data_IF_195250089533
#
_entry.id   IF_195250089533
#
_cell.length_a   1.000
_cell.length_b   1.000
_cell.length_c   1.000
_cell.angle_alpha   90.00
_cell.angle_beta   90.00
_cell.angle_gamma   90.00
#
_symmetry.space_group_name_H-M   'P 1'
#
loop_
_entity.id
_entity.type
_entity.pdbx_description
1 polymer ?
#
# COMPACT_ATOMS: atom_id res chain seq x y z
N UNK A 1 20.49 0.12 13.88
CA UNK A 1 21.17 1.29 14.49
C UNK A 1 21.07 2.41 12.66
N UNK A 2 20.04 2.19 12.04
CA UNK A 2 19.46 2.54 11.16
C UNK A 2 18.54 3.48 10.58
N UNK A 3 17.28 3.25 11.52
CA UNK A 3 16.80 4.25 12.13
C UNK A 3 16.45 5.28 12.93
N UNK A 4 17.73 5.73 13.13
CA UNK A 4 17.77 7.45 14.35
C UNK A 4 18.35 8.02 13.07
N UNK A 5 18.14 8.20 12.35
CA UNK A 5 18.94 9.49 11.16
C UNK A 5 17.74 9.93 10.30
N UNK A 6 16.21 9.78 10.48
CA UNK A 6 15.13 10.09 9.61
C UNK A 6 15.01 11.41 9.22
N UNK A 7 15.31 12.52 10.46
CA UNK A 7 15.56 13.77 10.21
C UNK A 7 17.18 14.26 8.93
N UNK A 8 17.98 13.18 8.79
CA UNK A 8 19.12 13.45 8.29
C UNK A 8 18.65 13.03 6.82
N UNK A 9 18.14 12.26 6.94
CA UNK A 9 18.08 11.38 5.53
C UNK A 9 17.70 11.61 4.20
N UNK A 10 16.91 13.03 3.40
CA UNK A 10 17.22 13.52 2.19
C UNK A 10 18.06 14.75 1.96
N UNK A 11 18.14 15.53 3.18
CA UNK A 11 18.26 17.02 3.06
C UNK A 11 19.80 16.91 3.79
N UNK A 12 20.40 16.25 4.60
CA UNK A 12 22.00 16.13 5.35
C UNK A 12 22.81 15.81 3.84
N UNK A 13 22.33 15.28 3.05
CA UNK A 13 23.24 14.62 1.77
C UNK A 13 23.69 16.19 0.83
N UNK A 14 22.38 17.30 0.50
CA UNK A 14 22.91 18.22 -0.40
C UNK A 14 23.54 19.09 0.89
N UNK A 15 23.42 19.61 2.02
CA UNK A 15 24.19 20.24 2.94
C UNK A 15 25.31 19.98 3.30
N UNK A 16 25.87 18.45 3.47
CA UNK A 16 27.07 18.00 3.56
C UNK A 16 27.72 18.15 2.21
N UNK A 17 27.14 17.48 1.31
CA UNK A 17 28.03 17.96 -0.21
C UNK A 17 28.25 19.17 -0.04
N UNK A 18 27.54 20.27 -0.16
CA UNK A 18 27.34 21.81 -0.35
C UNK A 18 29.20 22.05 0.83
N UNK A 19 28.71 21.75 1.85
CA UNK A 19 29.43 21.57 3.14
C UNK A 19 31.13 21.32 2.64
N UNK A 20 30.97 19.97 2.33
CA UNK A 20 32.30 19.65 2.00
C UNK A 20 32.87 19.93 0.77
N UNK A 21 32.17 20.37 -0.68
CA UNK A 21 32.44 21.23 -1.53
C UNK A 21 33.11 22.55 -1.24
N UNK A 22 32.77 23.31 0.09
CA UNK A 22 33.10 24.47 0.33
C UNK A 22 34.68 24.43 0.85
N UNK A 23 34.35 23.25 2.12
CA UNK A 23 35.34 23.23 2.82
C UNK A 23 36.72 22.38 2.13
N UNK A 24 36.52 21.88 0.69
CA UNK A 24 37.29 21.00 0.12
C UNK A 24 38.17 22.24 -1.00
N UNK A 25 37.46 23.29 -1.04
CA UNK A 25 37.68 24.28 -2.27
C UNK A 25 38.48 25.70 -1.58
N UNK A 26 37.87 25.80 -0.13
CA UNK A 26 38.81 26.74 0.73
C UNK A 26 40.29 26.30 1.29
N UNK A 27 40.23 24.74 1.39
CA UNK A 27 41.36 24.21 2.09
C UNK A 27 42.42 23.99 0.70
N UNK A 28 41.61 24.18 -0.34
CA UNK A 28 42.56 23.72 -1.80
C UNK A 28 43.24 25.13 -2.03
N UNK A 29 42.38 26.40 -1.88
CA UNK A 29 42.91 27.55 -2.38
C UNK A 29 43.69 28.04 -0.64
N UNK A 30 43.53 27.50 0.56
CA UNK A 30 44.43 27.61 1.23
C UNK A 30 45.89 27.10 0.78
N UNK A 31 46.15 26.27 0.14
CA UNK A 31 47.16 25.29 0.01
C UNK A 31 47.62 25.89 -1.13
N UNK A 32 47.14 27.01 -2.12
CA UNK A 32 47.59 27.63 -3.40
C UNK A 32 48.12 28.95 -2.52
N UNK A 33 47.38 29.66 -2.04
CA UNK A 33 47.49 30.60 -1.19
C UNK A 33 48.53 31.44 0.22
N UNK A 34 48.68 30.12 0.60
CA UNK A 34 49.42 30.40 1.78
C UNK A 34 50.47 31.00 2.23
N UNK A 35 51.27 31.01 0.56
CA UNK A 35 52.49 31.45 0.55
C UNK A 35 52.56 31.93 -1.01
N UNK A 36 52.61 33.62 -0.28
CA UNK A 36 52.25 34.85 -1.73
C UNK A 36 53.73 35.10 -2.03
N UNK A 37 53.39 35.23 -3.41
CA UNK A 37 55.32 36.14 -3.59
C UNK A 37 55.68 37.24 -3.04
N UNK A 38 56.39 37.21 -2.55
CA UNK A 38 57.06 38.36 -1.50
C UNK A 38 58.17 38.79 -2.13
N UNK A 39 58.61 40.28 -2.19
CA UNK A 39 59.35 40.72 -2.80
C UNK A 39 60.95 40.50 -2.19
N UNK A 40 61.29 39.68 -1.91
CA UNK A 40 62.79 39.49 -1.22
C UNK A 40 62.78 38.10 -1.15
N UNK A 41 64.07 37.81 -1.96
CA UNK A 41 64.66 36.38 -1.81
C UNK A 41 64.90 35.41 -0.47
N UNK A 42 64.38 34.30 -0.97
CA UNK A 42 63.93 33.20 0.34
C UNK A 42 64.84 32.31 -0.04
N UNK A 43 65.51 31.46 0.65
CA UNK A 43 65.81 30.30 1.22
C UNK A 43 65.00 29.25 0.24
N UNK A 44 65.09 28.21 -0.94
CA UNK A 44 64.21 27.33 -1.43
C UNK A 44 64.04 26.13 -0.41
N UNK A 45 65.05 25.52 0.70
CA UNK A 45 64.74 25.24 1.66
C UNK A 45 64.28 24.95 3.40
N UNK A 46 64.93 26.15 3.66
CA UNK A 46 64.63 26.72 5.32
C UNK A 46 63.21 27.70 4.93
N UNK A 47 63.55 28.92 4.06
CA UNK A 47 62.95 29.83 3.81
C UNK A 47 63.18 31.01 4.57
N UNK A 48 64.43 30.87 5.28
CA UNK A 48 65.17 32.22 5.85
C UNK A 48 65.30 32.92 4.84
N UNK A 49 64.72 34.55 4.98
CA UNK A 49 65.08 35.71 4.11
C UNK A 49 66.77 35.95 3.92
N UNK A 50 67.03 36.23 2.70
CA UNK A 50 68.15 36.20 2.20
C UNK A 50 68.09 37.63 1.59
N UNK A 51 67.76 39.22 2.37
CA UNK A 51 68.06 40.15 1.76
C UNK A 51 69.12 40.58 2.75
N UNK A 52 70.09 41.34 1.76
CA UNK A 52 71.45 41.47 2.09
C UNK A 52 72.86 40.78 1.97
N UNK A 53 72.43 39.70 1.11
CA UNK A 53 73.55 38.90 1.05
C UNK A 53 73.99 39.37 -0.25
N UNK A 54 75.56 39.75 -0.60
CA UNK A 54 75.83 40.28 -1.96
C UNK A 54 76.35 39.70 -3.43
N UNK A 55 76.13 38.63 -2.52
CA UNK A 55 76.67 37.30 -3.89
C UNK A 55 76.12 35.97 -3.93
N UNK A 56 75.00 35.53 -4.62
CA UNK A 56 73.99 34.65 -4.26
C UNK A 56 75.26 33.31 -4.78
N UNK A 57 75.72 33.30 -5.90
CA UNK A 57 76.50 32.57 -6.53
C UNK A 57 77.69 31.60 -5.92
N UNK A 58 77.80 31.75 -4.64
CA UNK A 58 78.85 30.70 -4.35
C UNK A 58 78.55 30.79 -2.25
N UNK A 59 77.49 31.01 -2.33
CA UNK A 59 76.61 31.24 -0.78
C UNK A 59 75.99 29.96 -0.32
N UNK A 60 76.51 29.18 0.97
CA UNK A 60 75.08 28.29 1.15
C UNK A 60 74.41 29.32 2.35
N UNK A 61 72.53 28.67 2.21
CA UNK A 61 71.82 29.15 2.91
C UNK A 61 72.37 29.59 4.36
N UNK A 62 72.41 30.58 5.51
CA UNK A 62 73.11 30.69 6.83
C UNK A 62 72.46 29.95 7.51
N UNK A 63 71.04 29.58 7.73
CA UNK A 63 70.40 28.80 9.10
C UNK A 63 70.46 27.08 8.53
N UNK A 64 70.26 26.84 7.45
CA UNK A 64 70.85 24.97 6.60
C UNK A 64 71.29 24.76 5.60
N UNK A 65 72.28 25.39 5.84
CA UNK A 65 74.00 24.83 4.85
C UNK A 65 73.42 24.84 3.71
N UNK A 66 72.36 25.23 3.20
CA UNK A 66 71.45 24.56 1.28
C UNK A 66 72.72 25.33 0.31
N UNK A 67 73.19 25.19 -0.65
CA UNK A 67 73.54 25.95 -1.72
C UNK A 67 73.02 26.59 -2.47
N UNK A 68 73.00 27.58 -3.21
CA UNK A 68 71.80 28.57 -4.03
C UNK A 68 72.36 28.56 -5.24
N UNK A 69 71.95 27.27 -5.91
CA UNK A 69 72.68 27.46 -7.33
C UNK A 69 71.95 28.25 -8.55
N UNK A 70 70.85 28.69 -7.82
CA UNK A 70 69.53 29.52 -9.02
C UNK A 70 68.95 30.55 -8.45
N UNK A 71 69.17 31.85 -9.01
CA UNK A 71 68.19 32.78 -8.62
C UNK A 71 66.86 33.02 -8.69
N UNK A 72 66.24 32.20 -9.79
CA UNK A 72 65.21 31.99 -10.22
C UNK A 72 64.46 31.07 -9.40
N UNK A 73 65.25 30.48 -8.53
CA UNK A 73 64.23 29.76 -7.36
C UNK A 73 63.93 30.71 -6.34
N UNK A 74 64.95 31.98 -6.02
CA UNK A 74 64.27 32.74 -4.48
C UNK A 74 63.27 33.07 -4.53
N UNK A 75 62.40 33.64 -5.11
CA UNK A 75 61.20 34.37 -5.54
C UNK A 75 60.00 32.81 -6.13
N UNK A 76 60.34 31.95 -5.69
CA UNK A 76 59.51 30.64 -6.22
C UNK A 76 58.46 30.31 -5.07
N UNK A 77 57.18 30.89 -5.21
CA UNK A 77 55.99 30.12 -3.93
C UNK A 77 56.01 28.67 -3.79
N UNK A 78 56.32 27.96 -2.69
CA UNK A 78 55.74 27.14 -2.36
C UNK A 78 54.56 26.79 -2.43
N UNK A 79 53.82 26.10 -3.13
CA UNK A 79 52.15 25.62 -3.22
C UNK A 79 52.43 24.05 -2.50
N UNK A 80 51.56 23.80 -1.47
CA UNK A 80 51.38 22.77 -0.54
C UNK A 80 50.19 22.00 -1.47
N UNK A 81 51.38 21.14 -2.23
CA UNK A 81 50.49 19.76 -3.32
C UNK A 81 49.54 18.94 -2.49
N UNK A 82 50.21 18.31 -1.57
CA UNK A 82 49.49 18.13 -0.10
C UNK A 82 48.10 18.51 0.12
N UNK A 83 47.95 19.93 0.79
CA UNK A 83 47.07 20.28 0.87
C UNK A 83 45.58 20.22 -0.04
N UNK A 84 46.08 21.17 -1.90
CA UNK A 84 45.62 20.90 -2.95
C UNK A 84 45.09 19.78 -3.13
N UNK A 85 45.81 18.90 -2.66
CA UNK A 85 45.08 17.30 -3.29
C UNK A 85 44.25 17.01 -2.63
N UNK A 86 44.61 17.27 -0.97
CA UNK A 86 43.26 16.94 0.42
C UNK A 86 42.04 17.60 -0.10
N UNK A 87 42.36 19.24 0.04
CA UNK A 87 40.96 19.75 -0.87
C UNK A 87 40.63 19.13 -1.84
N UNK A 88 40.96 19.04 -2.65
CA UNK A 88 40.22 18.53 -4.09
C UNK A 88 39.79 17.33 -3.84
N UNK A 89 39.88 16.36 -3.20
CA UNK A 89 39.70 15.01 -2.77
C UNK A 89 38.20 15.63 -1.76
N UNK A 90 38.41 16.49 -0.91
CA UNK A 90 37.30 16.46 -0.22
C UNK A 90 36.28 16.89 -1.38
N UNK A 91 36.27 17.90 -2.08
CA UNK A 91 35.96 18.52 -2.75
C UNK A 91 34.91 17.84 -3.77
N UNK A 92 36.17 16.83 -4.22
CA UNK A 92 35.11 16.05 -5.78
C UNK A 92 34.86 14.72 -5.30
N UNK A 93 35.56 14.10 -4.48
CA UNK A 93 35.59 12.40 -4.33
C UNK A 93 34.79 11.68 -3.32
N UNK A 94 34.32 12.18 -2.09
CA UNK A 94 33.42 12.31 -1.66
C UNK A 94 32.22 12.80 -1.89
N UNK A 95 31.77 13.80 -2.59
CA UNK A 95 30.24 13.66 -3.45
C UNK A 95 30.34 13.12 -4.41
N UNK A 96 30.90 13.00 -4.83
CA UNK A 96 30.73 11.66 -6.15
C UNK A 96 30.90 10.31 -5.33
N UNK A 97 31.38 9.97 -4.72
CA UNK A 97 31.32 8.60 -3.62
C UNK A 97 29.59 8.79 -3.32
N UNK A 98 29.39 9.62 -2.07
CA UNK A 98 27.59 9.54 -2.06
C UNK A 98 26.88 9.93 -2.91
N UNK A 99 26.54 10.90 -4.03
CA UNK A 99 26.19 11.13 -5.27
C UNK A 99 25.74 9.38 -5.59
N UNK A 100 26.96 8.43 -6.17
CA UNK A 100 27.19 7.40 -7.01
C UNK A 100 26.19 6.45 -5.97
N UNK A 101 26.48 6.13 -4.52
CA UNK A 101 26.22 5.29 -3.59
C UNK A 101 24.24 5.73 -3.75
N UNK A 102 23.89 7.13 -3.63
CA UNK A 102 22.43 7.26 -3.70
C UNK A 102 21.15 7.04 -4.98
N UNK A 103 22.41 7.00 -6.33
CA UNK A 103 21.89 6.88 -7.67
C UNK A 103 21.79 5.77 -7.64
N UNK A 104 22.87 4.70 -7.00
CA UNK A 104 22.59 3.36 -7.31
C UNK A 104 21.57 2.50 -6.38
N UNK A 105 20.99 3.74 -5.46
CA UNK A 105 19.63 3.01 -4.51
C UNK A 105 18.09 3.58 -4.96
N UNK A 106 18.40 4.93 -6.10
CA UNK A 106 17.12 5.21 -5.81
C UNK A 106 17.34 6.09 -7.49
N UNK A 107 18.14 5.57 -7.97
CA UNK A 107 18.13 5.84 -9.78
C UNK A 107 18.15 7.46 -10.34
N UNK A 108 18.80 7.83 -10.82
CA UNK A 108 19.39 9.37 -11.49
C UNK A 108 17.70 10.15 -11.21
N UNK A 109 16.49 9.52 -11.89
CA UNK A 109 15.84 10.31 -11.86
C UNK A 109 14.68 10.58 -10.77
N UNK A 110 15.28 10.26 -9.50
CA UNK A 110 14.86 10.79 -8.23
C UNK A 110 15.94 11.55 -7.81
N UNK A 111 17.51 11.23 -8.29
CA UNK A 111 18.70 12.33 -7.28
C UNK A 111 18.40 13.63 -7.83
N UNK A 112 18.14 14.13 -9.44
CA UNK A 112 18.32 15.23 -10.02
C UNK A 112 17.17 15.65 -9.93
N UNK A 113 15.68 15.22 -10.02
CA UNK A 113 14.60 15.62 -9.96
C UNK A 113 13.52 15.69 -8.70
N UNK A 114 13.93 14.67 -8.01
CA UNK A 114 12.85 14.52 -6.86
C UNK A 114 13.49 15.31 -5.78
N UNK A 115 14.86 14.67 -5.43
CA UNK A 115 15.70 14.81 -3.86
C UNK A 115 15.89 16.69 -3.85
N UNK A 116 16.40 16.85 -4.82
CA UNK A 116 16.71 18.57 -4.03
C UNK A 116 14.95 19.51 -4.28
N UNK A 117 13.57 19.39 -4.86
CA UNK A 117 12.56 19.71 -4.72
C UNK A 117 11.71 18.30 -3.61
N UNK A 118 12.26 18.11 -2.67
CA UNK A 118 11.25 16.50 -2.27
C UNK A 118 10.36 17.75 -1.69
N UNK A 119 10.70 18.87 -0.64
CA UNK A 119 9.48 19.37 0.16
C UNK A 119 8.74 20.52 -0.39
N UNK A 120 9.27 21.31 -1.47
CA UNK A 120 8.29 22.15 -2.40
C UNK A 120 7.61 21.77 -2.96
N UNK A 121 8.20 20.82 -4.11
CA UNK A 121 7.00 20.06 -4.78
C UNK A 121 5.50 18.94 -4.01
N UNK A 122 4.47 19.34 -4.87
CA UNK A 122 3.23 18.75 -3.97
C UNK A 122 3.47 17.41 -4.63
N UNK A 123 2.91 16.41 -4.08
CA UNK A 123 2.83 15.01 -3.83
C UNK A 123 2.24 14.38 -5.69
N UNK A 124 2.61 13.24 -6.15
CA UNK A 124 2.20 13.18 -7.13
C UNK A 124 1.16 12.51 -7.48
N UNK A 125 -0.26 13.11 -8.27
CA UNK A 125 -1.16 13.17 -8.62
C UNK A 125 -1.30 11.63 -9.46
N UNK A 126 -1.80 10.72 -9.12
CA UNK A 126 -1.52 9.31 -9.84
C UNK A 126 -2.91 9.65 -10.56
N UNK A 127 -4.18 9.55 -10.31
CA UNK A 127 -5.85 9.90 -10.92
C UNK A 127 -6.14 10.91 -10.01
N UNK A 128 -7.15 11.52 -11.13
CA UNK A 128 -8.16 12.47 -10.02
C UNK A 128 -9.39 12.46 -11.63
N UNK A 129 -10.18 12.31 -10.40
CA UNK A 129 -11.71 12.51 -11.37
C UNK A 129 -12.77 13.32 -10.99
N UNK A 130 -13.63 14.17 -11.66
CA UNK A 130 -14.48 14.68 -10.54
C UNK A 130 -15.96 14.83 -11.19
N UNK A 131 -16.65 14.13 -10.46
CA UNK A 131 -18.58 13.86 -11.00
C UNK A 131 -19.34 14.52 -9.64
N UNK A 132 -20.36 15.42 -10.36
CA UNK A 132 -21.25 15.71 -9.96
C UNK A 132 -20.71 16.79 -8.35
N UNK A 133 -19.90 17.46 -9.03
CA UNK A 133 -18.92 18.19 -7.98
C UNK A 133 -17.99 18.00 -6.51
N UNK A 134 -17.99 16.58 -6.53
CA UNK A 134 -17.31 15.63 -6.25
C UNK A 134 -15.72 15.48 -6.85
N UNK A 135 -14.60 15.95 -6.26
CA UNK A 135 -13.45 15.41 -6.84
C UNK A 135 -12.48 14.58 -6.03
N UNK A 136 -12.29 12.94 -6.53
CA UNK A 136 -11.66 12.15 -5.95
C UNK A 136 -10.28 12.28 -6.27
N UNK A 137 -9.09 12.39 -5.44
CA UNK A 137 -7.67 13.07 -6.11
C UNK A 137 -6.91 11.82 -5.00
N UNK A 138 -6.70 10.75 -6.12
CA UNK A 138 -5.34 9.94 -6.09
C UNK A 138 -3.79 10.45 -5.67
N UNK A 139 -3.21 10.65 -4.70
CA UNK A 139 -1.70 10.86 -4.58
C UNK A 139 -0.64 9.98 -4.09
N UNK A 140 0.56 9.57 -4.61
CA UNK A 140 1.11 9.09 -3.97
C UNK A 140 2.82 9.99 -3.57
N UNK A 141 3.51 9.69 -2.75
CA UNK A 141 4.71 10.25 -2.53
C UNK A 141 5.57 10.05 -3.39
N UNK A 142 5.97 11.44 -3.59
CA UNK A 142 7.12 11.30 -4.95
C UNK A 142 7.99 10.31 -4.70
N UNK A 143 9.01 10.33 -3.67
CA UNK A 143 9.86 9.38 -3.55
C UNK A 143 9.26 8.03 -4.39
N UNK A 144 8.39 7.48 -3.60
CA UNK A 144 7.77 6.20 -3.70
C UNK A 144 7.50 6.19 -5.76
N UNK A 145 7.08 6.95 -6.21
CA UNK A 145 6.36 7.19 -7.20
C UNK A 145 7.54 6.53 -8.04
N UNK A 146 8.92 7.81 -8.45
CA UNK A 146 10.05 7.78 -9.09
C UNK A 146 10.79 6.05 -8.83
N UNK A 147 10.84 5.71 -7.55
CA UNK A 147 11.68 4.82 -7.47
C UNK A 147 10.81 3.30 -7.76
N UNK A 148 9.76 3.17 -8.26
CA UNK A 148 9.26 2.28 -8.68
C UNK A 148 8.58 1.15 -7.57
N UNK A 149 8.60 1.73 -6.81
CA UNK A 149 8.18 1.07 -5.13
C UNK A 149 6.64 1.15 -5.06
N UNK A 150 5.55 0.16 -5.28
CA UNK A 150 4.56 0.27 -4.52
C UNK A 150 4.19 0.26 -3.60
N UNK A 151 3.57 1.34 -2.96
CA UNK A 151 3.53 1.75 -1.77
C UNK A 151 2.02 2.97 -1.31
N UNK A 152 1.69 3.30 -0.07
CA UNK A 152 0.46 3.75 -0.07
C UNK A 152 0.52 5.02 -0.54
N UNK A 153 -1.00 5.06 -0.98
CA UNK A 153 -1.30 6.32 -1.92
C UNK A 153 -2.24 6.90 -1.18
N UNK A 154 -2.88 8.50 -1.17
CA UNK A 154 -3.49 9.07 -0.76
C UNK A 154 -4.69 9.46 -1.15
N UNK A 155 -5.74 9.03 -1.22
CA UNK A 155 -7.28 9.28 -1.42
C UNK A 155 -7.86 10.82 -0.51
N UNK A 156 -7.84 11.95 -1.45
CA UNK A 156 -8.69 12.82 -1.24
C UNK A 156 -10.09 13.50 -1.87
N UNK A 157 -11.16 13.37 -1.03
CA UNK A 157 -12.24 13.48 -1.34
C UNK A 157 -13.01 14.85 -1.01
N UNK A 158 -12.63 16.15 -2.28
CA UNK A 158 -13.01 17.14 -2.04
C UNK A 158 -14.32 17.64 -2.75
N UNK A 159 -15.29 18.35 -2.11
CA UNK A 159 -16.62 18.89 -2.75
C UNK A 159 -16.30 20.91 -2.65
N UNK A 160 -16.39 20.74 -3.75
CA UNK A 160 -15.99 22.74 -4.10
C UNK A 160 -14.95 22.65 -3.72
N UNK A 161 -13.81 22.32 -4.40
CA UNK A 161 -12.47 22.08 -4.19
C UNK A 161 -12.05 22.44 -2.58
N UNK A 162 -13.24 22.35 -1.58
CA UNK A 162 -12.60 22.38 -0.16
C UNK A 162 -12.26 20.41 0.31
N UNK A 163 -11.69 20.15 0.55
CA UNK A 163 -10.94 18.77 0.73
C UNK A 163 -11.95 18.70 1.94
N UNK A 164 -12.55 17.48 1.93
CA UNK A 164 -13.37 17.30 2.74
C UNK A 164 -13.22 16.01 3.98
N UNK A 165 -12.59 14.95 3.03
CA UNK A 165 -12.04 13.82 3.48
C UNK A 165 -10.68 13.49 2.90
N UNK A 166 -9.56 12.78 3.81
CA UNK A 166 -8.51 11.87 3.39
C UNK A 166 -7.75 10.71 4.11
N UNK A 167 -8.06 9.98 3.39
CA UNK A 167 -7.77 8.78 3.46
C UNK A 167 -6.26 7.90 2.66
N UNK A 168 -5.46 7.39 3.78
CA UNK A 168 -4.23 6.43 3.39
C UNK A 168 -4.50 5.06 2.90
N UNK A 169 -3.82 4.95 1.60
CA UNK A 169 -4.50 3.33 1.62
C UNK A 169 -3.46 2.60 0.39
N UNK A 170 -3.61 1.39 0.06
CA UNK A 170 -2.37 1.41 -1.10
C UNK A 170 -3.12 1.21 -2.82
N UNK A 171 -4.31 1.05 -3.18
CA UNK A 171 -5.08 1.40 -4.49
C UNK A 171 -6.02 1.17 -4.17
N UNK A 172 -6.40 2.83 -4.66
CA UNK A 172 -7.92 3.32 -4.70
C UNK A 172 -8.62 2.82 -5.88
N UNK A 173 -10.25 2.62 -6.02
CA UNK A 173 -10.52 2.23 -7.08
C UNK A 173 -11.66 3.16 -7.35
N UNK A 174 -12.34 3.56 -8.53
CA UNK A 174 -13.51 4.59 -8.13
C UNK A 174 -14.88 3.60 -8.71
N UNK A 175 -15.99 3.67 -8.44
CA UNK A 175 -16.67 2.80 -8.71
C UNK A 175 -16.84 1.48 -8.04
N UNK A 176 -18.29 0.67 -9.01
CA UNK A 176 -18.32 -0.92 -8.11
C UNK A 176 -17.23 -1.79 -9.40
N UNK A 177 -16.31 -2.74 -8.82
CA UNK A 177 -15.79 -3.77 -10.46
C UNK A 177 -17.26 -4.96 -10.12
N UNK A 178 -17.38 -5.31 -11.06
CA UNK A 178 -18.51 -7.03 -10.80
C UNK A 178 -17.08 -8.08 -11.55
N UNK A 179 -16.34 -7.66 -11.59
CA UNK A 179 -15.21 -9.13 -12.11
C UNK A 179 -15.18 -9.32 -13.22
N UNK A 180 -16.31 -8.89 -14.22
CA UNK A 180 -16.36 -9.25 -15.86
C UNK A 180 -16.04 -8.29 -16.48
N UNK A 181 -15.91 -6.86 -15.81
CA UNK A 181 -15.79 -5.38 -16.27
C UNK A 181 -15.97 -4.11 -15.66
N UNK A 182 -16.28 -2.94 -16.06
CA UNK A 182 -17.33 -1.95 -15.27
C UNK A 182 -18.60 -2.21 -16.77
N UNK A 183 -19.63 -2.59 -16.06
CA UNK A 183 -20.54 -2.94 -16.98
C UNK A 183 -21.44 -1.66 -16.30
N UNK A 184 -21.84 -0.57 -17.78
CA UNK A 184 -22.08 0.57 -17.27
C UNK A 184 -23.78 0.57 -16.58
N UNK A 185 -24.07 -0.39 -15.99
CA UNK A 185 -25.04 -0.75 -15.16
C UNK A 185 -25.13 -0.66 -13.72
N UNK A 186 -23.44 -1.25 -13.50
CA UNK A 186 -22.85 -1.46 -12.05
C UNK A 186 -22.70 -0.14 -11.60
N UNK A 187 -22.56 0.89 -12.40
CA UNK A 187 -21.42 2.43 -12.29
C UNK A 187 -22.78 3.45 -11.42
N UNK A 188 -22.18 2.98 -10.31
CA UNK A 188 -23.43 4.61 -9.25
C UNK A 188 -22.42 5.98 -8.83
N UNK A 189 -21.71 6.43 -9.85
CA UNK A 189 -20.87 7.60 -9.81
C UNK A 189 -21.61 8.75 -10.42
N UNK A 190 -22.47 9.74 -9.32
CA UNK A 190 -23.59 10.59 -9.53
C UNK A 190 -24.48 10.02 -9.58
N UNK A 191 -25.06 8.83 -9.60
CA UNK A 191 -26.62 8.29 -9.74
C UNK A 191 -27.12 8.42 -8.05
N UNK A 192 -28.46 8.69 -8.05
CA UNK A 192 -29.26 8.62 -6.31
C UNK A 192 -29.98 7.09 -6.78
N UNK A 193 -29.06 6.05 -6.11
CA UNK A 193 -29.30 4.82 -5.81
C UNK A 193 -30.45 4.81 -4.46
N UNK A 194 -30.40 5.55 -3.65
CA UNK A 194 -30.84 5.79 -2.35
C UNK A 194 -32.33 6.41 -2.46
N UNK A 195 -33.28 7.05 -3.49
CA UNK A 195 -34.66 8.07 -3.58
C UNK A 195 -34.71 9.14 -2.41
N UNK A 196 -33.16 9.26 -2.06
CA UNK A 196 -33.38 10.81 -1.90
C UNK A 196 -33.03 12.21 -2.38
N UNK A 197 -32.82 11.77 -3.79
CA UNK A 197 -32.85 13.10 -4.69
C UNK A 197 -31.15 13.16 -4.48
N UNK A 198 -30.32 12.80 -3.58
CA UNK A 198 -28.95 13.26 -3.65
C UNK A 198 -28.00 12.06 -4.43
N UNK A 199 -26.90 12.67 -5.02
CA UNK A 199 -26.17 11.54 -6.11
C UNK A 199 -24.99 10.93 -5.22
N UNK A 200 -24.96 9.31 -5.06
CA UNK A 200 -24.22 8.90 -4.33
C UNK A 200 -22.81 8.45 -5.53
N UNK A 201 -22.00 7.79 -4.75
CA UNK A 201 -20.39 7.91 -5.17
C UNK A 201 -20.08 6.22 -4.27
N UNK A 202 -19.50 5.44 -5.03
CA UNK A 202 -19.00 4.29 -4.78
C UNK A 202 -16.74 4.85 -4.91
N UNK A 203 -16.85 4.29 -3.64
CA UNK A 203 -14.76 4.31 -4.18
C UNK A 203 -14.09 2.72 -2.81
N UNK A 204 -13.03 1.89 -3.94
CA UNK A 204 -12.71 1.05 -2.93
C UNK A 204 -11.13 0.84 -2.90
N UNK A 205 -10.77 0.79 -1.53
CA UNK A 205 -9.22 -0.04 -1.16
C UNK A 205 -9.04 -1.13 -1.60
N UNK A 206 -7.93 -1.37 -1.97
CA UNK A 206 -7.05 -2.89 -2.24
C UNK A 206 -5.89 -2.38 -1.68
N UNK A 207 -6.02 -3.56 -0.16
CA UNK A 207 -4.69 -3.39 0.49
C UNK A 207 -3.43 -4.05 -0.04
N UNK A 208 -3.91 -4.70 -1.18
CA UNK A 208 -2.12 -5.43 -1.82
C UNK A 208 -2.43 -7.17 -1.10
N UNK A 209 -3.44 -7.52 -1.18
CA UNK A 209 -3.49 -8.69 -1.21
C UNK A 209 -3.35 -9.58 -2.38
N UNK A 210 -2.87 -10.72 -2.31
CA UNK A 210 -2.73 -11.68 -3.89
C UNK A 210 -4.01 -11.98 -4.50
N UNK A 211 -5.46 -11.72 -3.64
CA UNK A 211 -6.65 -12.41 -4.43
C UNK A 211 -7.59 -11.98 -3.32
N UNK A 212 -7.23 -10.40 -2.79
CA UNK A 212 -8.18 -10.05 -1.53
C UNK A 212 -7.97 -8.63 -0.83
N UNK A 213 -8.64 -8.20 0.10
CA UNK A 213 -9.09 -7.38 1.18
C UNK A 213 -9.20 -5.74 0.22
N UNK A 214 -10.32 -5.84 -0.03
CA UNK A 214 -11.51 -5.02 -0.06
C UNK A 214 -11.83 -4.04 0.82
N UNK A 215 -11.46 -2.82 0.96
CA UNK A 215 -12.56 -1.97 1.72
C UNK A 215 -13.11 -1.22 0.74
N UNK A 216 -14.79 -1.37 0.95
CA UNK A 216 -15.58 -0.60 -0.19
C UNK A 216 -16.38 0.33 1.19
N UNK A 217 -16.73 1.60 0.35
CA UNK A 217 -17.11 3.00 0.63
C UNK A 217 -18.33 3.37 0.17
N UNK A 218 -19.18 3.82 -0.09
CA UNK A 218 -20.67 3.67 -0.71
C UNK A 218 -20.70 5.77 0.33
N UNK A 219 -20.63 6.52 -0.54
CA UNK A 219 -21.05 8.01 -0.03
C UNK A 219 -22.39 8.56 -0.38
N UNK A 220 -22.77 9.58 -0.11
CA UNK A 220 -23.79 10.46 -0.76
C UNK A 220 -23.35 11.95 -0.47
N UNK A 221 -23.68 13.14 -1.85
CA UNK A 221 -23.52 14.19 -1.29
C UNK A 221 -24.41 14.74 -1.24
N UNK A 222 -24.71 15.18 -0.15
CA UNK A 222 -25.68 16.72 0.09
C UNK A 222 -25.39 17.94 -0.16
N UNK A 223 -25.64 19.30 -0.16
CA UNK A 223 -25.62 20.53 -0.54
C UNK A 223 -23.56 20.55 -0.24
N UNK A 224 -23.74 20.42 1.07
CA UNK A 224 -22.30 21.24 1.89
C UNK A 224 -21.41 19.94 2.19
N UNK A 225 -22.11 18.88 2.10
CA UNK A 225 -21.29 17.72 3.05
C UNK A 225 -21.59 16.45 2.37
N UNK A 226 -20.63 15.90 2.68
CA UNK A 226 -20.63 13.99 2.47
C UNK A 226 -20.75 13.21 3.54
N UNK A 227 -22.30 12.21 3.15
CA UNK A 227 -22.09 11.13 4.21
C UNK A 227 -21.90 10.22 4.00
N UNK A 228 -21.23 9.10 4.39
CA UNK A 228 -20.65 7.89 4.73
C UNK A 228 -22.48 7.58 4.71
N UNK A 229 -22.94 6.40 3.57
CA UNK A 229 -23.81 5.57 3.76
C UNK A 229 -23.38 4.10 4.29
N UNK A 230 -22.09 3.55 3.28
CA UNK A 230 -21.71 2.14 4.24
C UNK A 230 -20.12 2.38 3.67
N UNK A 231 -19.43 1.14 4.95
CA UNK A 231 -18.07 1.27 5.15
C UNK A 231 -17.93 -0.03 5.50
N UNK A 232 -17.51 -1.07 4.83
CA UNK A 232 -16.97 -2.40 5.28
C UNK A 232 -15.75 -3.09 4.59
N UNK A 233 -14.86 -3.22 5.23
CA UNK A 233 -13.98 -4.88 4.89
C UNK A 233 -14.80 -5.94 4.42
N UNK A 234 -14.73 -5.75 2.78
CA UNK A 234 -15.61 -6.85 2.40
C UNK A 234 -14.60 -8.45 2.08
N UNK A 235 -13.27 -7.91 2.12
CA UNK A 235 -12.23 -9.07 2.03
C UNK A 235 -11.84 -9.58 0.77
N UNK A 236 -12.25 -10.93 0.53
CA UNK A 236 -12.22 -11.00 -0.78
C UNK A 236 -13.98 -11.24 -1.50
N UNK A 237 -14.76 -10.55 -1.39
CA UNK A 237 -16.13 -10.06 -1.90
C UNK A 237 -16.23 -8.48 -2.47
N UNK A 238 -16.90 -8.53 -3.03
CA UNK A 238 -17.73 -7.38 -4.14
C UNK A 238 -19.23 -7.10 -3.40
N UNK A 239 -19.86 -5.82 -4.11
CA UNK A 239 -20.81 -5.94 -3.84
C UNK A 239 -21.44 -5.48 -5.77
N UNK A 240 -22.54 -5.88 -5.24
CA UNK A 240 -23.54 -6.00 -6.23
C UNK A 240 -24.72 -5.77 -6.20
N UNK A 241 -25.23 -4.72 -7.05
CA UNK A 241 -26.80 -3.85 -6.97
C UNK A 241 -27.85 -4.50 -7.58
N UNK A 242 -28.31 -4.98 -6.66
CA UNK A 242 -29.63 -5.72 -7.43
C UNK A 242 -31.17 -5.01 -6.62
N UNK A 243 -32.38 -4.65 -7.28
CA UNK A 243 -33.43 -4.18 -6.71
C UNK A 243 -34.01 -5.67 -6.68
N UNK A 244 -34.40 -6.10 -5.23
CA UNK A 244 -35.10 -7.43 -4.70
C UNK A 244 -36.35 -7.81 -4.32
N UNK A 245 -36.70 -6.43 -4.09
CA UNK A 245 -38.31 -6.45 -3.38
C UNK A 245 -38.64 -5.26 -4.44
N UNK A 246 -38.57 -4.84 -5.24
CA UNK A 246 -39.32 -3.87 -6.35
C UNK A 246 -39.56 -2.82 -6.26
N UNK A 247 -38.49 -2.41 -5.42
CA UNK A 247 -39.28 -0.54 -4.94
C UNK A 247 -38.27 0.30 -5.57
N UNK A 248 -37.57 -0.11 -6.75
CA UNK A 248 -36.65 0.96 -7.91
C UNK A 248 -35.23 1.02 -7.19
N UNK A 249 -35.03 0.72 -6.01
CA UNK A 249 -33.62 1.03 -5.55
C UNK A 249 -32.82 -0.14 -5.28
N UNK A 250 -31.95 -0.44 -5.69
CA UNK A 250 -30.95 -1.27 -5.44
C UNK A 250 -30.40 -1.54 -3.91
N UNK A 251 -30.93 -3.26 -3.56
CA UNK A 251 -29.90 -3.38 -2.22
C UNK A 251 -28.69 -3.91 -2.31
N UNK A 252 -27.87 -4.04 -1.82
CA UNK A 252 -26.11 -4.26 -1.87
C UNK A 252 -26.64 -6.18 -1.55
N UNK A 253 -25.62 -6.63 -2.62
CA UNK A 253 -25.49 -7.71 -2.72
C UNK A 253 -24.29 -8.56 -2.22
N UNK A 254 -23.55 -8.55 -1.13
CA UNK A 254 -22.39 -8.95 -0.35
C UNK A 254 -22.68 -10.12 -0.26
N UNK A 255 -21.46 -10.97 -0.79
CA UNK A 255 -21.13 -12.71 -0.02
C UNK A 255 -19.81 -12.38 1.85
N UNK A 256 -20.56 -13.33 2.36
CA UNK A 256 -19.81 -13.04 3.40
C UNK A 256 -18.27 -14.21 3.25
N UNK A 257 -17.04 -13.35 3.17
CA UNK A 257 -15.42 -14.07 3.05
C UNK A 257 -15.43 -14.94 4.33
N UNK A 258 -16.03 -14.74 5.27
CA UNK A 258 -15.75 -15.87 7.02
C UNK A 258 -15.25 -17.17 6.55
N UNK A 259 -15.25 -17.70 5.82
CA UNK A 259 -15.38 -18.91 5.23
C UNK A 259 -14.47 -19.08 4.09
N UNK A 260 -13.62 -18.04 3.72
CA UNK A 260 -12.75 -18.16 2.31
C UNK A 260 -11.53 -19.29 3.80
N UNK A 261 -10.93 -19.99 2.90
CA UNK A 261 -10.45 -21.03 2.99
C UNK A 261 -10.14 -21.97 4.21
N UNK A 262 -11.22 -21.73 4.61
CA UNK A 262 -11.87 -22.61 6.05
C UNK A 262 -12.52 -24.26 5.33
N UNK A 263 -11.48 -24.98 5.70
CA UNK A 263 -11.95 -26.62 5.49
C UNK A 263 -11.33 -26.88 3.84
N UNK A 264 -11.43 -25.72 3.07
CA UNK A 264 -10.98 -25.86 1.55
C UNK A 264 -10.45 -25.06 1.35
N UNK A 265 -9.86 -25.20 -0.58
CA UNK A 265 -9.39 -24.30 -1.35
C UNK A 265 -10.29 -22.99 -1.22
N UNK A 266 -9.39 -21.83 -1.79
CA UNK A 266 -10.72 -20.84 -2.06
C UNK A 266 -11.77 -21.22 -3.38
N UNK A 267 -11.35 -21.43 -4.16
CA UNK A 267 -12.28 -21.88 -4.86
C UNK A 267 -13.29 -22.76 -4.85
N UNK A 268 -12.77 -23.27 -3.42
CA UNK A 268 -14.34 -24.81 -2.97
C UNK A 268 -14.84 -23.73 -1.63
N UNK A 269 -14.71 -22.44 -1.35
CA UNK A 269 -14.84 -22.24 0.03
C UNK A 269 -15.98 -21.22 -0.49
N UNK A 270 -17.12 -21.59 0.87
CA UNK A 270 -18.23 -21.09 0.75
C UNK A 270 -18.20 -18.84 0.56
N UNK A 271 -19.55 -18.79 0.04
CA UNK A 271 -19.24 -17.15 -0.34
C UNK A 271 -20.96 -17.03 0.09
N UNK A 272 -21.37 -17.14 1.10
CA UNK A 272 -23.14 -16.82 1.22
C UNK A 272 -23.43 -15.60 1.49
N UNK A 273 -24.36 -15.30 0.93
CA UNK A 273 -25.02 -14.29 0.69
C UNK A 273 -25.59 -13.35 1.63
N UNK A 274 -25.12 -12.02 1.69
CA UNK A 274 -25.73 -11.20 2.75
C UNK A 274 -26.48 -9.96 1.91
N UNK A 275 -27.16 -9.70 2.39
CA UNK A 275 -28.33 -8.15 1.23
C UNK A 275 -28.27 -7.23 3.11
N UNK A 276 -27.84 -5.87 2.29
CA UNK A 276 -28.19 -4.80 2.72
C UNK A 276 -28.93 -4.26 2.36
N UNK A 277 -30.18 -3.23 3.10
CA UNK A 277 -31.12 -2.50 2.62
C UNK A 277 -30.74 -0.69 2.92
N UNK A 278 -31.06 0.31 1.97
CA UNK A 278 -30.92 1.66 2.69
C UNK A 278 -32.43 1.25 3.48
N UNK A 279 -31.96 1.94 4.72
CA UNK A 279 -33.03 2.13 6.00
C UNK A 279 -33.24 3.89 5.59
N UNK A 280 -32.82 4.74 4.96
CA UNK A 280 -33.12 6.04 5.44
C UNK A 280 -31.53 7.46 5.68
N UNK A 281 -31.12 6.43 6.30
CA UNK A 281 -29.67 7.06 6.99
C UNK A 281 -28.83 6.38 5.83
N UNK A 282 -28.63 4.87 6.44
CA UNK A 282 -27.28 4.38 5.51
C UNK A 282 -27.91 2.67 5.29
N UNK A 283 -26.78 2.22 4.62
CA UNK A 283 -27.26 0.55 4.35
C UNK A 283 -26.92 -0.25 5.45
N UNK A 284 -27.81 -1.10 6.08
CA UNK A 284 -27.98 -2.46 6.98
C UNK A 284 -28.21 -3.42 6.63
N UNK A 285 -27.85 -4.44 6.95
CA UNK A 285 -28.30 -5.70 6.82
C UNK A 285 -29.56 -6.21 7.14
N UNK A 286 -30.38 -6.80 6.03
CA UNK A 286 -31.90 -6.86 6.13
C UNK A 286 -31.68 -8.31 5.89
N UNK A 287 -32.14 -9.10 6.80
CA UNK A 287 -32.14 -10.26 6.91
C UNK A 287 -33.31 -10.95 6.29
N UNK A 288 -34.51 -10.33 5.86
CA UNK A 288 -35.96 -10.74 5.43
C UNK A 288 -35.60 -11.18 3.46
N UNK A 289 -34.54 -10.32 3.42
CA UNK A 289 -34.50 -10.48 1.91
C UNK A 289 -33.35 -11.65 1.68
N UNK A 290 -32.68 -11.83 3.01
CA UNK A 290 -32.13 -13.48 2.36
C UNK A 290 -32.63 -14.28 2.60
N UNK A 291 -33.83 -14.50 3.19
CA UNK A 291 -34.59 -15.56 3.28
C UNK A 291 -35.24 -16.38 2.02
N UNK A 292 -35.21 -17.71 2.37
CA UNK A 292 -35.40 -18.31 1.25
C UNK A 292 -36.45 -19.68 1.67
N UNK A 293 -36.92 -19.71 0.98
CA UNK A 293 -38.32 -20.75 1.35
C UNK A 293 -37.19 -22.45 1.41
N UNK A 294 -37.59 -23.37 2.40
CA UNK A 294 -36.69 -24.80 2.94
C UNK A 294 -36.53 -24.94 1.26
N UNK A 295 -35.77 -25.91 1.10
CA UNK A 295 -35.55 -27.14 0.00
C UNK A 295 -36.50 -27.60 -0.33
N UNK A 296 -37.12 -28.23 -1.06
CA UNK A 296 -38.28 -29.32 -1.77
C UNK A 296 -37.54 -30.49 -1.73
N UNK A 297 -38.37 -31.62 -1.60
CA UNK A 297 -38.10 -32.87 -1.68
C UNK A 297 -36.55 -33.27 -2.65
N UNK A 298 -37.60 -32.61 -3.76
CA UNK A 298 -37.10 -32.81 -4.91
C UNK A 298 -35.43 -32.15 -5.50
N UNK A 299 -35.82 -31.12 -4.44
CA UNK A 299 -33.97 -30.40 -4.46
C UNK A 299 -33.05 -30.91 -3.54
N UNK A 300 -33.70 -31.40 -2.22
CA UNK A 300 -32.28 -32.31 -1.20
C UNK A 300 -32.50 -33.49 -2.44
N UNK A 301 -33.19 -34.03 -2.65
CA UNK A 301 -32.63 -35.40 -3.41
C UNK A 301 -31.62 -35.35 -4.93
N UNK A 302 -31.93 -34.10 -5.37
CA UNK A 302 -31.17 -33.48 -6.78
C UNK A 302 -29.33 -33.16 -5.94
N UNK A 303 -29.74 -32.80 -5.03
CA UNK A 303 -28.29 -32.14 -4.35
C UNK A 303 -27.66 -33.67 -3.71
N UNK A 304 -28.28 -34.44 -3.27
CA UNK A 304 -28.11 -36.04 -2.75
C UNK A 304 -27.29 -36.64 -3.85
N UNK A 305 -28.16 -36.55 -5.09
CA UNK A 305 -27.69 -37.09 -5.81
C UNK A 305 -26.49 -36.75 -6.97
N UNK A 306 -26.17 -35.37 -6.82
CA UNK A 306 -25.32 -34.57 -7.25
C UNK A 306 -23.53 -34.67 -6.43
N UNK A 307 -23.92 -34.93 -5.03
CA UNK A 307 -23.08 -35.63 -4.00
C UNK A 307 -22.44 -36.93 -4.36
N UNK A 308 -23.37 -37.50 -4.38
CA UNK A 308 -23.10 -39.42 -5.10
C UNK A 308 -22.41 -39.36 -6.41
N UNK A 309 -22.43 -38.24 -7.29
CA UNK A 309 -21.78 -38.45 -8.59
C UNK A 309 -20.53 -37.85 -8.36
N UNK A 310 -20.30 -37.32 -7.69
CA UNK A 310 -18.68 -36.74 -7.28
C UNK A 310 -17.84 -38.23 -6.54
N UNK A 311 -18.77 -38.48 -5.22
CA UNK A 311 -18.25 -39.77 -4.57
C UNK A 311 -17.46 -40.95 -5.85
N UNK A 312 -17.97 -41.15 -6.55
CA UNK A 312 -17.44 -41.98 -7.56
C UNK A 312 -16.28 -41.48 -8.22
N UNK A 313 -15.56 -40.63 -8.02
CA UNK A 313 -13.87 -39.73 -8.55
C UNK A 313 -12.85 -39.79 -7.00
N UNK A 314 -12.28 -40.55 -7.22
CA UNK A 314 -11.93 -40.80 -5.98
C UNK A 314 -10.93 -39.57 -5.71
N UNK A 315 -10.14 -39.31 -7.15
CA UNK A 315 -8.97 -38.06 -6.95
C UNK A 315 -10.05 -36.47 -6.88
N UNK A 316 -11.19 -36.69 -6.23
CA UNK A 316 -12.05 -35.04 -6.11
C UNK A 316 -13.21 -35.53 -4.64
N UNK A 317 -12.49 -36.09 -3.67
CA UNK A 317 -13.07 -36.24 -2.65
C UNK A 317 -12.93 -34.66 -1.81
N UNK A 318 -12.58 -33.89 -1.97
CA UNK A 318 -12.49 -32.16 -1.56
C UNK A 318 -13.72 -31.97 -1.97
N UNK A 319 -14.71 -32.11 -3.42
CA UNK A 319 -15.33 -31.38 -4.15
C UNK A 319 -16.68 -31.44 -3.27
N UNK A 320 -16.40 -32.65 -3.08
CA UNK A 320 -17.91 -33.53 -2.19
C UNK A 320 -18.13 -32.75 -1.21
N UNK A 321 -17.17 -32.35 -0.46
CA UNK A 321 -16.73 -31.86 0.85
C UNK A 321 -17.44 -30.28 0.83
N UNK A 322 -16.74 -29.79 -0.29
CA UNK A 322 -16.67 -27.91 -1.15
C UNK A 322 -18.39 -28.09 -0.99
N UNK A 323 -18.93 -28.78 -1.87
CA UNK A 323 -20.38 -29.07 -2.40
C UNK A 323 -21.51 -29.04 -0.88
N UNK A 324 -21.21 -29.59 0.37
CA UNK A 324 -21.78 -30.26 1.44
C UNK A 324 -21.57 -28.85 1.89
N UNK A 325 -20.50 -28.27 2.20
CA UNK A 325 -19.98 -27.11 3.06
C UNK A 325 -21.00 -26.02 2.46
N UNK A 326 -20.84 -25.53 1.26
CA UNK A 326 -21.73 -24.65 0.35
C UNK A 326 -23.11 -24.80 0.95
N UNK A 327 -23.67 -26.09 0.22
CA UNK A 327 -25.34 -26.15 0.55
C UNK A 327 -25.25 -26.00 2.52
N UNK A 328 -24.91 -26.02 3.07
CA UNK A 328 -25.18 -26.39 4.66
C UNK A 328 -24.82 -25.16 5.13
N UNK A 329 -23.67 -24.40 4.78
CA UNK A 329 -23.58 -22.83 4.95
C UNK A 329 -24.46 -22.13 4.48
N UNK A 330 -25.14 -22.09 3.25
CA UNK A 330 -26.11 -21.43 2.59
C UNK A 330 -27.66 -21.35 3.41
N UNK A 331 -27.79 -23.16 3.97
CA UNK A 331 -29.21 -22.98 4.70
C UNK A 331 -29.32 -22.16 6.21
N UNK A 332 -27.81 -21.84 6.63
CA UNK A 332 -28.08 -20.97 7.63
C UNK A 332 -28.03 -20.04 7.15
N UNK A 333 -27.23 -19.09 6.36
CA UNK A 333 -28.03 -17.94 5.83
C UNK A 333 -29.15 -17.46 5.30
N UNK A 334 -30.10 -18.36 4.90
CA UNK A 334 -31.57 -18.60 4.53
C UNK A 334 -32.15 -18.56 5.38
N UNK A 335 -32.10 -18.92 6.82
CA UNK A 335 -32.78 -19.51 7.72
C UNK A 335 -33.73 -20.33 7.91
N UNK A 336 -32.52 -21.82 7.55
CA UNK A 336 -33.34 -23.13 7.03
C UNK A 336 -32.16 -23.98 7.99
N UNK A 337 -32.05 -23.31 8.67
CA UNK A 337 -30.45 -24.51 10.33
C UNK A 337 -30.93 -25.75 10.33
N UNK A 338 -32.59 -26.24 10.73
CA UNK A 338 -33.35 -27.34 11.02
C UNK A 338 -32.76 -28.21 9.46
N UNK A 339 -32.85 -27.67 8.44
CA UNK A 339 -32.78 -28.31 7.32
C UNK A 339 -31.18 -28.60 7.16
N UNK A 340 -30.22 -27.68 7.68
CA UNK A 340 -28.71 -28.04 7.59
C UNK A 340 -28.62 -29.10 8.06
N UNK A 341 -29.01 -29.28 9.67
CA UNK A 341 -28.63 -30.77 10.07
C UNK A 341 -29.57 -31.56 9.53
N UNK A 342 -30.49 -31.89 9.12
CA UNK A 342 -31.70 -32.85 8.23
C UNK A 342 -29.95 -33.43 7.15
N UNK A 343 -29.78 -32.44 6.43
CA UNK A 343 -28.38 -32.23 5.62
C UNK A 343 -27.49 -32.79 5.77
N UNK A 344 -26.88 -32.26 7.15
CA UNK A 344 -25.56 -33.13 7.51
C UNK A 344 -26.12 -34.45 7.88
N UNK A 345 -27.32 -34.86 8.45
CA UNK A 345 -27.21 -36.82 8.91
C UNK A 345 -27.15 -37.29 7.40
N UNK A 346 -27.69 -36.74 6.41
CA UNK A 346 -28.36 -37.56 4.96
C UNK A 346 -26.61 -37.84 4.22
N UNK A 347 -26.09 -36.38 4.44
CA UNK A 347 -25.14 -36.44 3.07
C UNK A 347 -23.96 -36.20 3.82
N UNK A 348 -23.48 -36.34 5.54
CA UNK A 348 -22.04 -35.98 5.22
C UNK A 348 -21.23 -36.74 5.41
N UNK A 349 -20.07 -36.26 4.14
CA UNK A 349 -19.19 -37.17 3.95
C UNK A 349 -18.48 -38.42 4.57
N UNK A 350 -18.59 -39.22 5.29
CA UNK A 350 -17.40 -40.60 6.04
C UNK A 350 -16.22 -40.40 5.16
N UNK A 351 -15.04 -40.28 6.19
CA UNK A 351 -13.57 -40.57 5.68
C UNK A 351 -13.45 -39.23 5.38
N UNK A 352 -13.51 -37.96 5.36
CA UNK A 352 -13.39 -36.91 4.71
C UNK A 352 -12.25 -36.10 5.06
N UNK A 353 -10.66 -36.29 4.57
CA UNK A 353 -9.46 -35.30 4.05
C UNK A 353 -10.19 -33.80 3.95
N UNK A 354 -9.90 -32.89 4.85
CA UNK A 354 -9.87 -31.67 4.61
C UNK A 354 -8.57 -31.34 3.68
N UNK A 355 -8.44 -30.09 3.35
CA UNK A 355 -7.44 -29.68 2.65
C UNK A 355 -6.47 -29.20 4.35
N UNK A 356 -6.64 -28.88 5.37
CA UNK A 356 -6.15 -28.80 6.94
C UNK A 356 -6.23 -30.27 7.66
N UNK A 357 -6.45 -31.22 6.88
CA UNK A 357 -6.36 -32.70 8.15
C UNK A 357 -7.41 -33.16 7.68
N UNK A 358 -7.85 -34.35 8.50
CA UNK A 358 -9.06 -35.28 8.38
C UNK A 358 -10.05 -34.48 9.40
N UNK A 359 -11.72 -34.28 8.81
CA UNK A 359 -12.33 -33.58 9.85
C UNK A 359 -12.87 -34.92 10.44
N UNK A 360 -12.75 -35.12 11.30
CA UNK A 360 -12.88 -36.17 12.42
C UNK A 360 -13.93 -36.59 12.61
N UNK A 361 -15.63 -35.74 12.56
CA UNK A 361 -16.65 -36.52 13.15
C UNK A 361 -17.79 -35.49 12.43
N UNK A 362 -18.82 -36.44 12.30
CA UNK A 362 -19.90 -34.64 12.66
C UNK A 362 -20.24 -34.10 13.68
N UNK A 363 -19.98 -34.09 14.61
CA UNK A 363 -19.83 -33.15 15.79
C UNK A 363 -18.92 -32.22 15.83
N UNK A 364 -17.48 -32.80 15.44
CA UNK A 364 -16.47 -31.98 15.49
C UNK A 364 -16.80 -30.78 13.91
N UNK A 365 -17.27 -31.01 13.39
CA UNK A 365 -17.36 -30.14 12.03
C UNK A 365 -18.69 -29.34 12.53
N UNK A 366 -19.78 -29.57 13.14
CA UNK A 366 -20.58 -28.88 13.94
C UNK A 366 -20.22 -28.05 15.13
N UNK A 367 -19.21 -28.12 15.83
CA UNK A 367 -18.52 -27.27 16.65
C UNK A 367 -17.71 -26.69 15.63
N UNK A 368 -17.09 -27.05 14.93
CA UNK A 368 -16.04 -25.99 14.41
C UNK A 368 -16.63 -24.92 13.46
N UNK A 369 -18.11 -25.36 12.56
CA UNK A 369 -18.57 -24.60 11.80
C UNK A 369 -19.45 -23.81 12.90
N UNK A 370 -19.74 -23.91 13.90
CA UNK A 370 -20.66 -22.96 15.23
C UNK A 370 -19.33 -21.88 15.26
N UNK A 371 -18.01 -22.17 15.79
CA UNK A 371 -16.98 -21.39 15.89
C UNK A 371 -16.54 -20.52 14.32
N UNK A 372 -16.74 -21.20 13.69
CA UNK A 372 -16.44 -20.27 12.37
C UNK A 372 -17.86 -19.00 12.08
N UNK A 373 -19.00 -19.50 11.79
CA UNK A 373 -19.87 -18.66 11.79
C UNK A 373 -20.07 -17.55 12.58
N UNK A 374 -19.51 -18.32 14.00
CA UNK A 374 -19.74 -16.94 15.31
C UNK A 374 -18.04 -15.61 15.01
N UNK A 375 -17.78 -16.32 13.74
CA UNK A 375 -16.76 -14.80 13.73
C UNK A 375 -17.19 -14.15 12.35
N UNK A 376 -18.12 -14.04 11.74
CA UNK A 376 -19.04 -13.22 10.40
C UNK A 376 -19.41 -12.26 11.39
N UNK A 377 -19.28 -11.17 10.70
CA UNK A 377 -19.88 -9.34 11.22
C UNK A 377 -21.20 -9.64 11.15
N UNK A 378 -22.11 -10.82 10.36
CA UNK A 378 -23.48 -10.47 10.11
C UNK A 378 -23.77 -12.00 10.84
N UNK A 379 -23.19 -12.51 12.04
CA UNK A 379 -23.57 -13.58 13.12
C UNK A 379 -25.11 -13.13 13.78
N UNK A 380 -25.19 -11.60 14.34
CA UNK A 380 -25.83 -11.74 15.08
C UNK A 380 -27.47 -11.58 14.11
N UNK A 381 -27.42 -11.24 12.79
CA UNK A 381 -28.57 -11.15 11.57
C UNK A 381 -28.74 -12.98 11.70
N UNK A 382 -27.61 -13.53 11.41
CA UNK A 382 -27.82 -15.25 10.92
C UNK A 382 -28.55 -15.25 12.19
N UNK A 383 -27.89 -15.61 13.29
CA UNK A 383 -28.65 -16.27 14.80
C UNK A 383 -30.47 -16.02 14.81
N UNK A 384 -30.62 -14.61 14.83
CA UNK A 384 -32.04 -14.02 14.18
C UNK A 384 -32.90 -14.63 13.53
N UNK A 385 -32.45 -15.03 12.05
CA UNK A 385 -33.18 -15.93 11.51
C UNK A 385 -33.71 -17.29 11.66
N UNK A 386 -32.56 -17.94 11.94
CA UNK A 386 -32.52 -19.26 12.64
C UNK A 386 -33.44 -19.46 13.99
N UNK A 387 -33.15 -18.75 15.09
CA UNK A 387 -33.86 -18.56 16.27
C UNK A 387 -32.75 -19.01 16.97
N UNK A 388 -32.77 -19.70 18.44
CA UNK A 388 -31.67 -20.31 19.20
C UNK A 388 -31.09 -21.38 18.93
N UNK A 389 -31.02 -21.89 17.64
CA UNK A 389 -30.57 -23.03 17.08
C UNK A 389 -29.14 -22.99 17.24
N UNK A 390 -28.27 -21.88 17.64
CA UNK A 390 -26.85 -22.00 17.81
C UNK A 390 -26.41 -22.02 20.05
N UNK A 391 -27.71 -22.06 20.50
CA UNK A 391 -27.51 -22.44 21.76
C UNK A 391 -27.48 -23.64 21.89
N UNK A 392 -26.45 -24.08 22.95
CA UNK A 392 -26.43 -25.47 22.96
C UNK A 392 -27.60 -25.96 24.32
#
# INVERSE_FOLDING_TARGET
>A
MSDLLPIFAPYSGWFVLSFLFILGLTTSTYGFLRDRHKPYPRCPKCRYNLTGIENYNDTSCPECGTPINQQSNLFLTKRSYKLIALGLIIAFAFPIFVIQRRVRQYGWVYYTYVGPLYYILPDVTIKSTTTAGITFTQTIDRKKYYTGFSGTTFLTISLNNKTNTQKQGYRWFFDFYDGDGFDDKTKILGKDITGNGHPNFAYYEWSGGAHCCYTTTIIEKRDNQIVTLFEQELGNSNIRLEDLDNDTFPELVIHDDTFAYWNTSFAGSPFPKTIFKFDGNQYTIYPQLMKSPPLTQDQITAFLDKLKAEESKPEYQSIKFELFQSQFTDLFYTGNAPQAFTLLDLAYPSNTISISGQISSKDQFISEFKAQIQKSPYYTAIRKLNGDIFED
#
